data_IF_148953223971
#
_entry.id   IF_148953223971
#
_cell.length_a   1.000
_cell.length_b   1.000
_cell.length_c   1.000
_cell.angle_alpha   90.00
_cell.angle_beta   90.00
_cell.angle_gamma   90.00
#
_symmetry.space_group_name_H-M   'P 1'
#
loop_
_entity.id
_entity.type
_entity.pdbx_description
1 polymer ?
#
# COMPACT_ATOMS: atom_id res chain seq x y z
N UNK A 1 -52.51 25.85 47.93
CA UNK A 1 -52.52 25.03 49.14
C UNK A 1 -51.81 23.56 48.52
N UNK A 2 -51.02 23.66 49.90
CA UNK A 2 -50.42 22.66 50.22
C UNK A 2 -51.43 21.71 50.95
N UNK A 3 -51.58 20.41 51.19
CA UNK A 3 -50.86 19.61 51.93
C UNK A 3 -50.43 18.27 51.41
N UNK A 4 -49.08 18.00 51.55
CA UNK A 4 -48.78 16.66 52.71
C UNK A 4 -49.54 15.53 52.59
N UNK A 5 -48.46 14.18 52.27
CA UNK A 5 -47.81 13.61 53.41
C UNK A 5 -47.63 12.04 52.87
N UNK A 6 -46.31 11.68 53.72
CA UNK A 6 -45.62 10.33 53.10
C UNK A 6 -46.33 9.80 54.03
N UNK A 7 -45.90 8.17 54.17
CA UNK A 7 -44.80 7.69 54.64
C UNK A 7 -44.20 6.11 53.77
N UNK A 8 -43.01 6.25 54.16
CA UNK A 8 -42.07 5.02 53.74
C UNK A 8 -42.87 3.46 54.00
N UNK A 9 -42.56 2.60 53.68
CA UNK A 9 -42.93 1.28 54.24
C UNK A 9 -41.64 0.24 53.77
N UNK A 10 -41.16 -0.04 53.73
CA UNK A 10 -39.09 -0.71 53.93
C UNK A 10 -40.43 -2.09 53.84
N UNK A 11 -39.28 -2.78 52.58
CA UNK A 11 -39.68 -4.12 52.36
C UNK A 11 -38.11 -4.87 52.48
N UNK A 12 -37.25 -5.56 53.29
CA UNK A 12 -36.77 -5.84 53.71
C UNK A 12 -36.59 -7.16 53.22
N UNK A 13 -35.67 -8.22 52.35
CA UNK A 13 -35.02 -9.63 52.98
C UNK A 13 -36.10 -10.39 52.16
N UNK A 14 -35.01 -11.31 50.67
CA UNK A 14 -34.45 -12.74 50.90
C UNK A 14 -33.92 -12.80 49.56
N UNK A 15 -32.36 -12.44 49.93
CA UNK A 15 -31.12 -13.01 48.72
C UNK A 15 -31.22 -14.42 49.36
N UNK A 16 -31.89 -15.67 48.76
CA UNK A 16 -31.30 -16.96 48.68
C UNK A 16 -29.71 -17.22 48.19
N UNK A 17 -28.90 -17.42 48.54
CA UNK A 17 -27.38 -17.64 48.55
C UNK A 17 -27.29 -19.03 47.51
N UNK A 18 -28.15 -19.39 46.31
CA UNK A 18 -27.58 -20.34 45.80
C UNK A 18 -26.01 -20.27 44.73
N UNK A 19 -25.59 -21.32 45.82
CA UNK A 19 -23.97 -21.43 45.74
C UNK A 19 -24.13 -22.54 44.77
N UNK A 20 -23.87 -22.31 43.49
CA UNK A 20 -23.72 -23.42 42.54
C UNK A 20 -21.87 -23.42 42.77
N UNK A 21 -21.35 -24.62 42.86
CA UNK A 21 -20.47 -25.14 42.54
C UNK A 21 -19.84 -25.69 41.29
N UNK A 22 -19.52 -25.18 40.60
CA UNK A 22 -19.03 -25.49 39.02
C UNK A 22 -17.82 -24.99 38.85
N UNK A 23 -16.82 -25.49 38.92
CA UNK A 23 -15.68 -25.47 38.57
C UNK A 23 -15.82 -25.92 37.21
N UNK A 24 -16.23 -25.26 35.86
CA UNK A 24 -15.58 -25.41 34.61
C UNK A 24 -14.12 -25.61 34.70
N UNK A 25 -13.48 -26.22 34.91
CA UNK A 25 -11.88 -26.67 33.96
C UNK A 25 -12.64 -26.60 32.86
N UNK A 26 -12.56 -25.41 32.08
CA UNK A 26 -12.23 -25.31 30.63
C UNK A 26 -10.81 -25.84 30.05
N UNK A 27 -11.42 -27.35 29.95
CA UNK A 27 -9.67 -27.62 29.31
C UNK A 27 -9.37 -26.67 28.40
N UNK A 28 -8.31 -26.25 28.11
CA UNK A 28 -7.63 -25.61 27.29
C UNK A 28 -7.16 -26.92 26.59
N UNK A 29 -8.03 -27.28 25.03
CA UNK A 29 -7.29 -27.94 24.40
C UNK A 29 -5.93 -27.10 23.88
N UNK A 30 -4.93 -28.23 24.12
CA UNK A 30 -3.56 -27.52 23.44
C UNK A 30 -4.22 -27.71 22.42
N UNK A 31 -4.53 -26.69 21.10
CA UNK A 31 -4.40 -26.72 19.52
C UNK A 31 -2.71 -26.71 19.24
N UNK A 32 -2.60 -28.55 19.26
CA UNK A 32 -1.07 -28.77 18.91
C UNK A 32 -1.12 -27.58 17.58
N UNK A 33 -0.22 -26.76 17.53
CA UNK A 33 0.63 -26.08 16.52
C UNK A 33 0.25 -26.53 15.36
N UNK A 34 0.37 -25.82 13.99
CA UNK A 34 0.17 -26.51 12.46
C UNK A 34 2.01 -27.11 12.53
N UNK A 35 2.00 -28.25 11.67
CA UNK A 35 3.07 -28.37 11.23
C UNK A 35 3.88 -27.22 10.62
N UNK A 36 5.20 -27.35 10.80
CA UNK A 36 6.27 -26.15 10.11
C UNK A 36 6.80 -26.57 8.82
N UNK A 37 6.13 -25.75 7.76
CA UNK A 37 6.69 -25.48 6.50
C UNK A 37 7.95 -25.01 6.63
N UNK A 38 8.58 -26.01 5.56
CA UNK A 38 9.85 -25.75 5.37
C UNK A 38 10.12 -25.78 3.80
N UNK A 39 10.26 -24.78 3.11
CA UNK A 39 10.70 -24.34 1.84
C UNK A 39 12.28 -24.40 1.93
N UNK A 40 12.68 -25.38 1.00
CA UNK A 40 14.20 -26.25 0.74
C UNK A 40 14.60 -25.99 -0.40
N UNK A 41 15.94 -25.54 -0.45
CA UNK A 41 17.06 -25.47 -1.73
C UNK A 41 16.67 -24.60 -2.58
N UNK A 42 15.52 -23.34 -2.15
CA UNK A 42 15.11 -21.72 -3.09
C UNK A 42 16.53 -21.18 -2.78
N UNK A 43 16.22 -20.12 -3.97
CA UNK A 43 17.05 -18.86 -3.69
C UNK A 43 16.36 -17.92 -3.44
N UNK A 44 16.87 -17.03 -2.36
CA UNK A 44 16.44 -16.52 -0.97
C UNK A 44 16.92 -14.82 -1.28
N UNK A 45 15.78 -13.75 -1.79
CA UNK A 45 15.99 -12.58 -1.63
C UNK A 45 16.17 -11.84 -0.54
N UNK A 46 17.85 -11.04 -0.27
CA UNK A 46 18.32 -10.51 0.86
C UNK A 46 17.85 -8.86 0.57
N UNK A 47 16.60 -8.27 1.02
CA UNK A 47 15.96 -7.10 0.79
C UNK A 47 16.78 -5.93 1.56
N UNK A 48 18.31 -6.80 2.74
CA UNK A 48 18.55 -5.66 2.90
C UNK A 48 19.94 -5.54 2.17
N UNK A 49 20.60 -6.34 1.31
CA UNK A 49 21.63 -6.19 0.63
C UNK A 49 21.84 -6.16 -0.85
N UNK A 50 20.23 -6.74 -0.91
CA UNK A 50 19.89 -6.70 -2.60
C UNK A 50 20.11 -7.99 -3.54
N UNK A 51 20.81 -8.62 -2.56
CA UNK A 51 21.31 -10.24 -3.61
C UNK A 51 20.19 -11.25 -2.87
N UNK A 52 20.54 -12.07 -4.37
CA UNK A 52 19.62 -13.55 -4.19
C UNK A 52 20.50 -14.87 -3.69
N UNK A 53 20.40 -14.75 -2.34
CA UNK A 53 21.26 -15.94 -2.01
C UNK A 53 20.50 -17.41 -2.45
N UNK A 54 21.78 -17.70 -2.84
CA UNK A 54 20.99 -19.56 -3.63
C UNK A 54 21.30 -20.74 -2.21
N UNK A 55 20.50 -21.02 -2.36
CA UNK A 55 20.53 -22.59 -1.59
C UNK A 55 20.11 -22.56 -0.38
N UNK A 56 18.78 -22.43 -0.03
CA UNK A 56 18.38 -21.57 1.15
C UNK A 56 17.42 -22.43 1.32
N UNK A 57 17.01 -23.00 2.57
CA UNK A 57 16.04 -23.63 3.52
C UNK A 57 15.11 -21.87 4.24
N UNK A 58 14.04 -22.08 4.40
CA UNK A 58 13.35 -21.40 4.68
C UNK A 58 12.32 -21.90 5.95
N UNK A 59 12.30 -21.99 7.10
CA UNK A 59 11.22 -22.39 7.82
C UNK A 59 10.38 -21.59 8.47
N UNK A 60 9.21 -22.19 8.76
CA UNK A 60 7.75 -20.94 8.90
C UNK A 60 7.36 -22.09 10.00
N UNK A 61 7.07 -21.71 11.26
CA UNK A 61 6.02 -21.97 12.34
C UNK A 61 5.00 -20.89 12.53
N UNK A 62 3.88 -21.54 12.29
CA UNK A 62 2.44 -20.71 12.75
C UNK A 62 2.71 -19.83 11.63
N UNK A 63 3.00 -18.51 11.71
CA UNK A 63 3.18 -17.23 11.11
C UNK A 63 3.99 -16.42 11.51
N UNK A 64 5.38 -16.95 11.57
CA UNK A 64 6.28 -16.28 11.60
C UNK A 64 7.60 -17.36 10.93
N UNK A 65 8.49 -16.84 10.51
CA UNK A 65 10.02 -17.37 10.03
C UNK A 65 10.87 -17.50 11.38
N UNK A 66 11.26 -18.80 11.23
CA UNK A 66 11.73 -19.02 12.41
C UNK A 66 13.21 -19.27 12.55
N UNK A 67 13.30 -19.83 11.09
CA UNK A 67 15.07 -19.93 10.49
C UNK A 67 15.19 -19.83 8.81
N UNK A 68 16.56 -18.89 8.02
CA UNK A 68 17.10 -19.32 7.20
C UNK A 68 18.30 -19.69 6.85
N UNK A 69 18.47 -20.80 6.70
CA UNK A 69 19.75 -21.41 7.10
C UNK A 69 20.16 -22.26 5.08
N UNK A 70 21.55 -22.45 5.27
CA UNK A 70 21.81 -23.19 4.30
C UNK A 70 21.21 -24.76 4.04
N UNK A 71 21.19 -24.86 3.06
CA UNK A 71 19.95 -25.96 2.97
C UNK A 71 20.73 -27.52 2.71
N UNK A 72 22.23 -26.99 3.43
CA UNK A 72 22.89 -28.36 3.43
C UNK A 72 23.31 -28.56 4.49
N UNK A 73 22.55 -27.76 5.74
CA UNK A 73 22.90 -28.02 7.11
C UNK A 73 22.20 -28.66 7.58
N UNK A 74 22.53 -29.56 8.67
CA UNK A 74 22.16 -30.54 9.82
C UNK A 74 21.00 -30.36 10.27
N UNK A 75 20.49 -29.03 9.81
CA UNK A 75 18.45 -29.19 10.48
C UNK A 75 18.20 -30.25 10.34
N UNK A 76 17.66 -30.87 11.44
CA UNK A 76 16.51 -32.33 11.22
C UNK A 76 15.29 -31.45 11.02
N UNK A 77 14.27 -32.21 10.60
CA UNK A 77 12.63 -31.18 10.53
C UNK A 77 11.87 -32.47 11.13
N UNK A 78 10.79 -32.35 11.94
CA UNK A 78 10.04 -33.39 12.47
C UNK A 78 9.14 -33.73 11.40
N UNK A 79 8.60 -35.12 11.77
CA UNK A 79 8.48 -35.88 10.86
C UNK A 79 6.51 -35.89 9.97
N UNK A 80 6.07 -34.25 11.06
CA UNK A 80 5.13 -33.66 10.57
C UNK A 80 5.31 -32.76 10.02
N UNK A 81 6.47 -32.30 9.60
CA UNK A 81 7.18 -31.28 8.73
C UNK A 81 6.51 -31.38 7.39
N UNK A 82 5.56 -29.88 7.29
CA UNK A 82 5.50 -30.04 5.74
C UNK A 82 6.59 -29.37 4.78
N UNK A 83 7.57 -30.56 4.00
CA UNK A 83 8.45 -30.08 3.27
C UNK A 83 8.36 -29.87 1.75
N UNK A 84 8.46 -28.97 1.13
CA UNK A 84 8.37 -28.32 -0.55
C UNK A 84 9.50 -28.19 -0.93
N UNK A 85 9.94 -29.08 -1.71
CA UNK A 85 11.39 -28.61 -2.08
C UNK A 85 11.15 -27.80 -3.42
N UNK A 86 12.22 -26.76 -3.15
CA UNK A 86 12.19 -25.44 -4.15
C UNK A 86 13.34 -25.16 -5.03
N UNK A 87 13.95 -26.45 -5.14
CA UNK A 87 15.18 -26.14 -6.34
C UNK A 87 14.73 -25.58 -7.81
N UNK A 88 15.85 -24.37 -7.76
CA UNK A 88 15.34 -23.76 -9.01
C UNK A 88 14.61 -23.02 -8.92
N UNK A 89 14.16 -22.54 -7.59
CA UNK A 89 13.11 -22.05 -7.60
C UNK A 89 13.66 -20.52 -6.70
N UNK A 90 12.84 -19.62 -6.44
CA UNK A 90 13.05 -18.22 -5.87
C UNK A 90 11.79 -17.44 -4.54
N UNK A 91 12.44 -16.95 -3.68
CA UNK A 91 12.07 -16.36 -2.83
C UNK A 91 11.75 -14.77 -2.28
N UNK A 92 11.01 -14.23 -2.87
CA UNK A 92 11.14 -13.04 -2.46
C UNK A 92 10.23 -12.23 -0.88
N UNK A 93 10.33 -11.64 -0.07
CA UNK A 93 9.83 -10.81 0.46
C UNK A 93 7.86 -10.71 -0.30
N UNK A 94 6.82 -10.61 0.11
CA UNK A 94 5.27 -10.03 -0.18
C UNK A 94 5.82 -8.91 -0.04
N UNK A 95 4.97 -8.53 -1.45
CA UNK A 95 5.55 -7.28 -1.93
C UNK A 95 4.51 -6.04 -1.54
N UNK A 96 4.35 -4.87 -1.15
CA UNK A 96 3.65 -4.17 -0.28
C UNK A 96 3.45 -2.70 -1.33
N UNK A 97 2.31 -2.99 -1.48
CA UNK A 97 1.79 -1.99 -2.71
C UNK A 97 1.75 -0.19 -1.27
N UNK A 98 2.34 0.74 -1.24
CA UNK A 98 2.21 1.62 -0.42
C UNK A 98 1.12 2.70 -0.72
N UNK A 99 0.42 2.50 -2.01
CA UNK A 99 -0.66 3.31 -2.33
C UNK A 99 -1.88 2.42 -3.00
N UNK A 100 -2.93 2.38 -1.98
CA UNK A 100 -4.13 2.02 -2.90
C UNK A 100 -5.25 2.55 -2.48
N UNK A 101 -6.64 2.41 -2.85
CA UNK A 101 -8.03 3.28 -2.29
C UNK A 101 -8.77 1.77 -2.52
N UNK A 102 -9.38 1.51 -1.23
CA UNK A 102 -10.20 0.30 -1.21
C UNK A 102 -11.31 0.60 -1.24
N UNK A 103 -11.66 1.94 -0.67
CA UNK A 103 -13.46 1.97 -0.64
C UNK A 103 -13.80 3.19 -2.08
N UNK A 104 -12.74 4.37 -2.18
CA UNK A 104 -13.20 5.69 -2.76
C UNK A 104 -14.41 4.95 -4.13
N UNK A 105 -13.98 4.04 -4.56
CA UNK A 105 -14.83 3.92 -5.92
C UNK A 105 -15.94 3.02 -5.90
N UNK A 106 -16.38 2.54 -4.51
CA UNK A 106 -17.81 1.61 -4.35
C UNK A 106 -19.06 2.13 -4.35
N UNK A 107 -19.04 3.35 -4.13
CA UNK A 107 -20.56 3.95 -4.42
C UNK A 107 -20.75 3.75 -5.98
N UNK A 108 -19.30 3.69 -7.10
CA UNK A 108 -19.85 4.11 -8.59
C UNK A 108 -19.33 3.20 -9.22
N UNK A 109 -19.03 2.04 -8.24
CA UNK A 109 -18.53 0.52 -9.15
C UNK A 109 -19.34 -0.16 -8.63
N UNK A 110 -20.18 -0.19 -7.51
CA UNK A 110 -20.64 -1.23 -6.75
C UNK A 110 -19.26 -2.50 -6.58
N UNK A 111 -18.40 -2.41 -6.71
CA UNK A 111 -17.29 -2.85 -6.17
C UNK A 111 -17.17 -2.93 -5.04
N UNK A 112 -16.87 -3.74 -4.04
CA UNK A 112 -16.59 -3.53 -2.49
C UNK A 112 -15.23 -3.83 -2.39
N UNK A 113 -14.10 -3.19 -0.94
CA UNK A 113 -12.91 -3.14 -0.85
C UNK A 113 -12.78 -4.40 -0.40
N UNK A 114 -13.23 -5.46 0.17
CA UNK A 114 -13.41 -6.42 0.26
C UNK A 114 -13.18 -7.62 -0.75
N UNK A 115 -13.99 -7.43 -2.13
CA UNK A 115 -14.32 -8.01 -3.25
C UNK A 115 -12.49 -7.80 -3.97
N UNK A 116 -11.57 -6.70 -3.57
CA UNK A 116 -11.00 -6.58 -4.02
C UNK A 116 -9.57 -7.46 -3.80
N UNK A 117 -9.05 -7.47 -2.37
CA UNK A 117 -8.38 -8.28 -1.69
C UNK A 117 -7.92 -9.64 -2.33
N UNK A 118 -8.67 -10.25 -2.91
CA UNK A 118 -8.04 -11.80 -3.36
C UNK A 118 -7.56 -11.42 -4.55
N UNK A 119 -7.46 -9.77 -5.20
CA UNK A 119 -6.59 -9.83 -6.61
C UNK A 119 -5.20 -9.10 -5.92
N UNK A 120 -4.85 -8.57 -5.19
CA UNK A 120 -3.80 -8.35 -4.43
C UNK A 120 -3.19 -9.15 -4.08
N UNK A 121 -3.47 -10.24 -3.21
CA UNK A 121 -2.86 -11.42 -2.60
C UNK A 121 -2.53 -12.19 -3.78
N UNK A 122 -3.08 -12.49 -4.82
CA UNK A 122 -3.00 -13.35 -6.09
C UNK A 122 -1.92 -12.86 -6.73
N UNK A 123 -1.67 -11.55 -6.84
CA UNK A 123 -0.63 -10.60 -7.60
C UNK A 123 0.88 -10.39 -6.49
N UNK A 124 0.80 -11.95 -5.62
CA UNK A 124 2.11 -11.34 -4.38
C UNK A 124 1.88 -10.40 -3.67
N UNK A 125 0.48 -9.81 -4.15
CA UNK A 125 0.69 -8.16 -2.56
C UNK A 125 -0.17 -8.76 -1.34
N UNK A 126 0.96 -9.17 -0.22
CA UNK A 126 0.80 -9.00 0.93
C UNK A 126 0.24 -8.11 1.70
N UNK A 127 0.49 -7.11 1.58
CA UNK A 127 0.22 -5.97 2.43
C UNK A 127 0.07 -4.57 1.38
N UNK A 128 -0.95 -3.86 2.11
CA UNK A 128 -1.41 -2.80 1.04
C UNK A 128 -1.69 -1.31 2.39
N UNK A 129 -1.18 -0.08 1.72
CA UNK A 129 -1.69 1.17 2.64
C UNK A 129 -3.00 1.83 1.67
N UNK A 130 -4.05 1.49 2.90
CA UNK A 130 -4.75 2.43 2.25
C UNK A 130 -4.43 3.96 2.35
N UNK A 131 -4.68 4.61 1.21
CA UNK A 131 -4.13 6.25 1.38
C UNK A 131 -5.37 7.16 1.37
N UNK A 132 -5.82 7.57 1.99
CA UNK A 132 -6.76 8.46 2.14
C UNK A 132 -8.33 8.08 1.70
N UNK A 133 -8.70 7.00 2.54
CA UNK A 133 -10.16 6.95 2.09
C UNK A 133 -10.99 6.68 3.27
N UNK A 134 -12.45 6.77 3.56
CA UNK A 134 -13.32 7.02 4.43
C UNK A 134 -12.88 6.31 5.57
N UNK A 135 -12.82 7.06 6.59
CA UNK A 135 -11.95 5.84 7.79
C UNK A 135 -12.80 5.16 7.82
N UNK A 136 -14.75 5.04 8.44
CA UNK A 136 -15.25 4.01 8.99
C UNK A 136 -15.15 2.95 8.05
N UNK A 137 -15.21 3.12 6.46
CA UNK A 137 -15.15 2.00 5.72
C UNK A 137 -13.87 1.49 5.60
N UNK A 138 -12.90 1.67 5.39
CA UNK A 138 -11.59 1.24 5.16
C UNK A 138 -11.17 0.21 6.85
N UNK A 139 -11.81 0.77 7.96
CA UNK A 139 -11.08 -0.08 8.90
C UNK A 139 -12.29 -0.97 8.81
N UNK A 140 -13.32 -1.49 8.00
CA UNK A 140 -14.53 -2.10 8.28
C UNK A 140 -13.46 -2.93 7.32
N UNK A 141 -13.08 -2.87 5.95
CA UNK A 141 -12.15 -3.56 5.00
C UNK A 141 -11.05 -4.33 5.46
N UNK A 142 -10.86 -3.62 6.74
CA UNK A 142 -9.18 -3.83 7.33
C UNK A 142 -9.43 -4.83 8.05
N UNK A 143 -11.12 -4.97 9.09
CA UNK A 143 -11.17 -6.27 9.85
C UNK A 143 -11.80 -7.02 9.05
N UNK A 144 -12.78 -7.22 8.37
CA UNK A 144 -12.64 -8.25 7.18
C UNK A 144 -11.65 -9.06 6.96
N UNK A 145 -10.33 -8.00 6.15
CA UNK A 145 -8.92 -9.12 6.12
C UNK A 145 -8.39 -9.79 7.25
N UNK A 146 -8.35 -9.28 8.05
CA UNK A 146 -7.95 -9.65 9.85
C UNK A 146 -8.63 -11.10 9.64
N UNK A 147 -10.04 -11.42 9.52
CA UNK A 147 -10.77 -12.11 9.57
C UNK A 147 -10.20 -13.03 8.76
N UNK A 148 -10.61 -12.50 7.07
CA UNK A 148 -10.15 -13.90 6.30
C UNK A 148 -9.15 -13.35 5.90
N UNK A 149 -7.63 -13.87 6.20
CA UNK A 149 -6.36 -14.17 6.13
C UNK A 149 -5.64 -14.61 5.12
N UNK A 150 -6.49 -15.99 4.47
CA UNK A 150 -6.19 -16.60 3.34
C UNK A 150 -6.49 -16.30 2.01
N UNK A 151 -6.91 -15.32 2.03
CA UNK A 151 -7.64 -14.36 0.90
C UNK A 151 -7.26 -12.73 0.46
N UNK A 152 -7.04 -12.22 1.78
CA UNK A 152 -6.94 -10.90 2.29
C UNK A 152 -5.36 -10.78 2.60
N UNK A 153 -4.99 -9.63 1.79
CA UNK A 153 -3.51 -8.75 2.57
C UNK A 153 -3.76 -8.19 3.73
N UNK A 154 -2.47 -7.77 4.27
CA UNK A 154 -2.20 -6.78 5.47
C UNK A 154 -2.83 -5.26 4.79
N UNK A 155 -3.45 -4.48 5.78
CA UNK A 155 -4.39 -3.46 5.47
C UNK A 155 -3.64 -2.61 6.77
N UNK A 156 -2.92 -1.54 5.90
CA UNK A 156 -2.64 -0.09 6.52
C UNK A 156 -3.34 1.11 6.23
N UNK A 157 -4.03 0.99 7.61
CA UNK A 157 -5.39 2.07 7.53
C UNK A 157 -4.54 3.61 7.22
N UNK A 158 -4.34 4.69 6.49
CA UNK A 158 -4.56 6.05 6.65
C UNK A 158 -5.81 7.17 7.19
N UNK A 159 -5.75 8.42 7.24
CA UNK A 159 -6.34 9.40 7.78
C UNK A 159 -7.36 9.16 6.21
N UNK A 160 -8.26 9.87 6.29
CA UNK A 160 -9.46 10.16 4.94
C UNK A 160 -8.50 11.02 4.28
N UNK A 161 -8.98 11.94 3.49
CA UNK A 161 -8.44 12.67 2.88
C UNK A 161 -8.51 14.13 3.54
N UNK A 162 -7.16 14.52 3.89
CA UNK A 162 -7.27 16.45 4.68
C UNK A 162 -7.64 17.31 3.54
N UNK A 163 -8.24 17.75 3.40
CA UNK A 163 -8.62 18.55 2.60
C UNK A 163 -9.52 19.71 2.44
N UNK A 164 -9.36 20.99 1.43
CA UNK A 164 -10.23 22.30 1.72
C UNK A 164 -11.97 22.33 2.09
N UNK A 165 -12.86 22.97 1.92
CA UNK A 165 -13.97 23.09 2.26
C UNK A 165 -14.51 23.70 1.06
N UNK A 166 -15.49 22.98 -0.22
CA UNK A 166 -15.54 21.48 -0.32
C UNK A 166 -14.83 21.19 -0.60
N UNK A 167 -14.16 19.86 0.05
CA UNK A 167 -13.26 19.01 -0.51
C UNK A 167 -13.54 18.58 -1.84
N UNK A 168 -12.35 18.26 -2.62
CA UNK A 168 -12.22 17.77 -4.02
C UNK A 168 -13.37 16.83 -4.05
N UNK A 169 -13.00 15.62 -3.12
CA UNK A 169 -13.48 14.27 -3.36
C UNK A 169 -14.64 14.20 -1.65
N UNK A 170 -15.90 14.22 -2.21
CA UNK A 170 -16.77 14.56 -0.98
C UNK A 170 -16.56 13.48 -0.33
N UNK A 171 -17.31 12.12 -1.01
CA UNK A 171 -17.29 10.87 -0.56
C UNK A 171 -15.57 10.57 0.66
N UNK A 172 -14.55 10.63 0.29
CA UNK A 172 -13.49 10.22 1.45
C UNK A 172 -12.65 11.45 1.99
N UNK A 173 -13.03 12.78 1.58
CA UNK A 173 -12.36 13.47 1.94
C UNK A 173 -13.06 14.64 2.95
N UNK A 174 -12.15 15.18 4.38
CA UNK A 174 -12.42 15.68 5.89
C UNK A 174 -11.60 17.24 5.27
N UNK A 175 -12.86 17.89 5.01
CA UNK A 175 -12.47 19.68 5.06
C UNK A 175 -11.94 19.63 6.62
N UNK A 176 -10.57 19.98 6.54
CA UNK A 176 -9.67 21.06 7.25
C UNK A 176 -9.61 22.39 6.94
N UNK A 177 -10.10 23.66 7.65
CA UNK A 177 -10.16 24.93 7.09
C UNK A 177 -9.36 25.96 8.08
N UNK A 178 -9.12 25.77 9.58
CA UNK A 178 -9.07 26.20 10.80
C UNK A 178 -7.82 25.52 11.16
N UNK A 179 -6.30 25.46 11.61
CA UNK A 179 -5.55 25.06 11.95
C UNK A 179 -5.85 24.63 13.33
N UNK A 180 -6.95 25.43 14.42
CA UNK A 180 -7.46 24.61 15.33
C UNK A 180 -8.33 23.44 15.85
N UNK A 181 -8.65 22.70 14.34
CA UNK A 181 -9.04 21.39 14.13
C UNK A 181 -8.43 20.27 14.46
N UNK A 182 -7.10 20.62 13.83
CA UNK A 182 -5.71 19.48 13.51
C UNK A 182 -5.66 19.05 14.90
N UNK A 183 -5.37 19.09 15.95
CA UNK A 183 -5.06 18.12 17.46
C UNK A 183 -6.22 17.75 17.57
N UNK A 184 -7.79 18.04 17.11
CA UNK A 184 -8.42 17.09 17.78
C UNK A 184 -8.91 15.91 16.78
N UNK A 185 -8.90 16.40 15.51
CA UNK A 185 -8.41 15.58 13.94
C UNK A 185 -7.44 14.06 14.33
N UNK A 186 -6.26 14.99 15.01
CA UNK A 186 -5.47 13.66 14.66
C UNK A 186 -5.31 12.58 16.11
N UNK A 187 -6.03 13.19 17.01
CA UNK A 187 -6.69 12.02 18.00
C UNK A 187 -7.67 11.14 17.64
N UNK A 188 -8.33 11.75 16.73
CA UNK A 188 -9.53 11.24 16.32
C UNK A 188 -8.73 9.93 15.75
N UNK A 189 -7.90 10.42 14.80
CA UNK A 189 -7.46 9.38 13.84
C UNK A 189 -6.41 8.31 14.65
N UNK A 190 -6.00 8.71 15.54
CA UNK A 190 -4.94 8.15 16.28
C UNK A 190 -6.15 6.75 17.21
N UNK A 191 -7.03 6.95 17.75
CA UNK A 191 -8.39 6.13 18.30
C UNK A 191 -8.72 5.21 17.34
N UNK A 192 -8.76 5.38 15.80
CA UNK A 192 -9.15 4.54 14.88
C UNK A 192 -7.85 3.64 14.70
N UNK A 193 -6.37 3.60 14.99
CA UNK A 193 -5.31 3.12 14.92
C UNK A 193 -4.66 3.37 13.45
N UNK A 194 -5.01 4.12 13.01
CA UNK A 194 -4.15 4.79 11.65
C UNK A 194 -2.57 4.45 11.44
N UNK A 195 -2.24 4.82 10.57
CA UNK A 195 -0.24 4.44 10.62
C UNK A 195 0.03 6.35 9.77
N UNK A 196 -1.06 6.38 9.17
CA UNK A 196 -0.41 8.11 8.38
C UNK A 196 -1.60 8.88 8.59
N UNK A 197 -1.11 10.23 8.22
CA UNK A 197 -2.34 11.16 7.81
C UNK A 197 -2.09 11.38 5.83
N UNK A 198 -2.93 11.43 5.24
CA UNK A 198 -2.59 12.02 4.37
C UNK A 198 -3.42 13.11 3.71
N UNK A 199 -2.53 14.35 3.56
CA UNK A 199 -2.34 15.35 3.28
C UNK A 199 -3.14 15.96 1.39
N UNK A 200 -3.90 16.50 1.49
CA UNK A 200 -4.87 16.85 0.00
C UNK A 200 -4.57 17.85 -0.30
N UNK A 201 -4.70 17.89 -2.15
CA UNK A 201 -4.39 19.08 -2.75
C UNK A 201 -5.10 20.48 -2.48
N UNK A 202 -6.21 20.90 -1.46
CA UNK A 202 -7.07 21.87 -1.29
C UNK A 202 -6.11 22.84 -0.14
N UNK A 203 -5.38 21.87 0.50
CA UNK A 203 -4.56 22.52 1.95
C UNK A 203 -3.19 23.62 1.70
N UNK A 204 -3.33 24.75 2.60
CA UNK A 204 -2.53 25.12 2.68
C UNK A 204 -1.15 24.94 3.69
N UNK A 205 0.30 25.64 3.24
CA UNK A 205 0.94 25.66 4.35
C UNK A 205 0.37 25.59 5.91
N UNK A 206 -0.59 26.39 6.54
CA UNK A 206 -0.33 26.86 8.01
C UNK A 206 -1.41 25.65 7.90
N UNK A 207 -2.19 25.10 7.61
CA UNK A 207 -2.34 23.67 8.05
C UNK A 207 -1.70 22.22 7.85
N UNK A 208 -1.34 22.55 6.65
CA UNK A 208 -0.02 21.67 6.14
C UNK A 208 0.96 21.43 7.36
N UNK A 209 1.43 21.88 7.94
CA UNK A 209 2.22 22.66 8.51
C UNK A 209 1.90 21.75 9.96
N UNK A 210 1.03 22.43 10.32
CA UNK A 210 0.42 22.06 11.56
C UNK A 210 -0.45 20.76 11.68
N UNK A 211 -0.59 19.79 10.27
CA UNK A 211 -0.78 18.50 10.43
C UNK A 211 0.83 17.74 10.78
N UNK A 212 1.71 18.17 9.85
CA UNK A 212 2.78 17.46 10.53
C UNK A 212 3.23 17.49 11.78
N UNK A 213 3.65 18.77 12.57
CA UNK A 213 4.12 18.69 13.31
C UNK A 213 3.16 17.95 14.48
N UNK A 214 1.35 17.96 14.75
CA UNK A 214 0.93 17.22 15.43
C UNK A 214 0.49 15.94 15.06
N UNK A 215 0.88 15.25 14.02
CA UNK A 215 1.09 13.89 13.60
C UNK A 215 2.15 13.12 13.87
N UNK A 216 3.47 14.32 14.15
CA UNK A 216 4.82 13.92 14.63
C UNK A 216 4.67 13.44 16.19
N UNK A 217 3.99 14.43 17.02
CA UNK A 217 3.78 14.50 18.26
C UNK A 217 2.65 13.09 18.54
N UNK A 218 2.44 12.38 17.92
CA UNK A 218 1.34 11.29 18.17
C UNK A 218 2.49 10.42 17.61
N UNK A 219 3.47 10.33 16.89
CA UNK A 219 4.21 9.19 16.14
C UNK A 219 3.56 8.51 14.72
N UNK A 220 2.71 9.62 14.08
CA UNK A 220 1.83 9.33 13.13
C UNK A 220 3.13 9.58 11.99
N UNK A 221 2.98 9.33 10.75
CA UNK A 221 3.61 9.28 9.50
C UNK A 221 2.74 10.28 8.85
N UNK A 222 3.03 11.24 7.65
CA UNK A 222 2.17 12.29 6.67
C UNK A 222 2.85 12.30 5.17
N UNK A 223 1.80 11.65 4.97
CA UNK A 223 1.89 11.72 3.06
C UNK A 223 1.04 12.99 2.73
N UNK A 224 1.39 13.19 1.32
CA UNK A 224 0.66 14.22 0.57
C UNK A 224 0.84 14.00 -0.94
N UNK A 225 -0.59 14.15 -1.46
CA UNK A 225 -0.77 14.55 -2.54
C UNK A 225 -1.22 16.24 -2.79
N UNK A 226 0.20 16.78 -2.90
CA UNK A 226 0.29 17.77 -2.97
C UNK A 226 -0.21 19.22 -3.90
N UNK A 227 -0.63 20.02 -3.39
CA UNK A 227 -1.17 21.00 -4.77
C UNK A 227 -1.18 22.44 -4.25
N UNK A 228 -1.65 22.91 -3.25
CA UNK A 228 -1.55 24.37 -2.90
C UNK A 228 -0.50 24.13 -1.83
N UNK A 229 -0.09 22.98 -0.78
CA UNK A 229 0.64 23.25 -0.16
C UNK A 229 2.03 22.78 -1.18
N UNK A 230 3.23 23.92 -1.52
CA UNK A 230 4.18 23.02 -2.17
C UNK A 230 4.93 22.15 -1.79
N UNK A 231 5.56 20.99 -3.02
CA UNK A 231 6.29 19.99 -2.43
C UNK A 231 7.38 21.16 -1.63
N UNK A 232 8.41 21.77 -2.05
CA UNK A 232 9.34 22.32 -1.30
C UNK A 232 8.97 22.79 0.45
N UNK A 233 7.88 23.33 0.36
CA UNK A 233 7.63 24.00 1.77
C UNK A 233 7.07 22.12 3.06
N UNK A 234 6.31 21.80 2.37
CA UNK A 234 6.23 20.53 2.64
C UNK A 234 7.43 19.83 3.30
N UNK A 235 8.67 19.56 2.38
CA UNK A 235 10.04 19.27 2.76
C UNK A 235 10.46 19.36 3.78
N UNK A 236 9.99 21.14 3.80
CA UNK A 236 11.07 21.45 4.98
C UNK A 236 10.51 21.65 5.90
N UNK A 237 9.08 21.76 6.15
CA UNK A 237 8.46 21.67 7.18
C UNK A 237 8.41 20.02 7.80
N UNK A 238 8.31 19.12 7.07
CA UNK A 238 8.80 17.59 7.84
C UNK A 238 8.17 16.34 7.12
N UNK A 239 7.67 16.86 6.42
CA UNK A 239 6.35 15.44 5.44
C UNK A 239 7.28 14.27 5.31
N UNK A 240 6.86 13.31 6.00
CA UNK A 240 7.64 12.08 5.58
C UNK A 240 7.53 11.23 4.47
N UNK A 241 6.49 11.39 3.51
CA UNK A 241 6.01 11.29 2.03
C UNK A 241 5.63 12.00 1.46
N UNK A 242 6.12 12.33 -0.23
CA UNK A 242 5.56 12.78 -1.05
C UNK A 242 4.51 11.82 -2.46
N UNK A 243 3.85 11.86 -2.31
CA UNK A 243 2.77 10.44 -3.12
C UNK A 243 3.10 11.19 -4.80
N UNK A 244 2.29 10.77 -5.62
CA UNK A 244 2.68 10.97 -6.98
C UNK A 244 3.58 11.54 -7.35
N UNK A 245 4.57 10.99 -8.39
CA UNK A 245 5.61 11.82 -8.61
C UNK A 245 4.93 13.55 -9.54
N UNK A 246 4.22 13.57 -9.54
CA UNK A 246 3.28 14.55 -9.69
C UNK A 246 3.31 15.91 -9.36
N UNK A 247 3.55 15.68 -7.58
CA UNK A 247 3.61 16.73 -6.50
C UNK A 247 5.06 17.09 -6.87
N UNK A 248 5.97 16.46 -6.90
CA UNK A 248 7.44 17.13 -7.27
C UNK A 248 7.78 17.43 -8.88
N UNK A 249 6.92 17.26 -9.78
CA UNK A 249 7.03 17.27 -11.01
C UNK A 249 6.88 18.78 -11.23
N UNK A 250 5.62 19.22 -10.84
CA UNK A 250 4.73 20.40 -11.02
C UNK A 250 5.26 21.16 -10.49
N UNK A 251 6.63 21.30 -8.74
CA UNK A 251 7.26 21.96 -8.65
C UNK A 251 8.12 22.63 -8.77
N UNK A 252 8.33 21.56 -9.81
CA UNK A 252 10.20 21.58 -10.44
C UNK A 252 9.55 22.15 -11.97
N UNK A 253 8.48 22.93 -11.98
CA UNK A 253 8.24 23.67 -13.66
C UNK A 253 8.60 25.21 -12.95
N UNK A 254 9.48 25.87 -13.84
CA UNK A 254 9.31 27.28 -14.01
C UNK A 254 8.16 27.82 -14.28
N UNK A 255 7.87 29.45 -13.83
CA UNK A 255 6.62 29.77 -13.70
C UNK A 255 6.50 30.10 -15.28
N UNK A 256 8.05 30.47 -16.19
CA UNK A 256 8.26 31.13 -17.24
C UNK A 256 7.79 30.27 -18.42
N UNK A 257 7.82 28.85 -18.32
CA UNK A 257 7.10 27.65 -19.56
C UNK A 257 6.38 27.33 -19.44
N UNK A 258 4.93 27.76 -18.31
CA UNK A 258 3.93 27.66 -18.34
C UNK A 258 3.01 27.68 -19.47
N UNK A 259 3.79 28.94 -20.09
CA UNK A 259 2.57 29.46 -21.20
C UNK A 259 2.92 29.21 -22.51
N UNK A 260 3.88 27.92 -22.90
CA UNK A 260 4.37 27.08 -23.91
C UNK A 260 3.77 25.51 -24.21
N UNK A 261 3.51 25.30 -25.22
CA UNK A 261 2.78 24.48 -25.28
C UNK A 261 3.75 23.43 -25.55
N UNK A 262 2.99 22.16 -24.19
CA UNK A 262 3.92 20.74 -24.36
C UNK A 262 4.79 21.18 -23.40
N UNK A 263 4.81 21.89 -22.51
CA UNK A 263 5.54 22.39 -21.68
C UNK A 263 6.26 21.60 -20.87
N UNK A 264 5.08 20.40 -19.96
CA UNK A 264 5.75 19.02 -19.18
C UNK A 264 6.45 18.06 -19.93
N UNK A 265 5.94 17.97 -21.38
CA UNK A 265 6.81 17.07 -22.18
C UNK A 265 8.16 17.07 -22.42
N UNK A 266 8.18 18.66 -22.37
CA UNK A 266 9.46 19.33 -23.06
C UNK A 266 10.37 19.53 -21.42
N UNK A 267 10.32 19.74 -20.42
CA UNK A 267 10.52 20.29 -19.33
C UNK A 267 11.97 19.74 -19.46
N UNK A 268 12.87 21.00 -18.89
CA UNK A 268 14.29 20.54 -18.36
C UNK A 268 14.67 20.31 -16.96
N UNK A 269 14.65 19.28 -16.64
CA UNK A 269 14.57 18.75 -15.35
C UNK A 269 16.24 19.23 -14.57
N UNK A 270 16.82 19.45 -15.41
CA UNK A 270 18.17 20.44 -14.77
C UNK A 270 17.61 21.83 -14.40
N UNK A 271 17.10 22.17 -14.43
CA UNK A 271 17.12 24.00 -14.07
C UNK A 271 17.00 23.19 -12.17
N UNK A 272 17.24 25.33 -11.80
CA UNK A 272 17.72 24.97 -10.49
C UNK A 272 16.47 24.60 -9.11
N UNK A 273 15.65 25.00 -10.01
CA UNK A 273 13.91 24.76 -8.75
C UNK A 273 14.46 23.34 -8.69
N UNK A 274 14.19 22.68 -10.21
CA UNK A 274 13.87 20.83 -9.80
C UNK A 274 14.92 20.27 -8.98
N UNK A 275 16.65 21.07 -9.30
CA UNK A 275 17.78 20.65 -8.49
C UNK A 275 17.59 21.00 -6.94
N UNK A 276 16.90 22.14 -6.93
CA UNK A 276 17.18 22.68 -5.40
C UNK A 276 15.92 21.76 -4.71
N UNK A 277 14.69 20.96 -4.75
CA UNK A 277 13.90 20.33 -4.41
C UNK A 277 14.40 18.89 -4.38
N UNK A 278 14.78 18.21 -5.51
CA UNK A 278 15.66 16.83 -5.02
C UNK A 278 16.75 16.94 -4.46
N UNK A 279 17.55 18.03 -4.17
CA UNK A 279 18.36 18.01 -2.81
C UNK A 279 17.87 18.24 -1.82
N UNK A 280 16.58 18.80 -2.00
CA UNK A 280 16.08 18.89 -0.09
C UNK A 280 15.42 17.66 0.11
N UNK A 281 14.58 17.06 -0.97
CA UNK A 281 14.38 15.58 -0.54
C UNK A 281 15.45 14.78 -0.45
N UNK A 282 16.39 14.51 -0.76
CA UNK A 282 17.66 13.64 -0.71
C UNK A 282 18.32 14.02 1.13
N UNK A 283 18.20 15.27 1.23
CA UNK A 283 18.95 15.62 2.54
C UNK A 283 17.83 15.14 3.58
N UNK A 284 16.85 15.23 3.49
CA UNK A 284 15.87 15.24 4.43
C UNK A 284 15.71 13.56 4.76
N UNK A 285 15.79 12.48 4.01
CA UNK A 285 15.52 11.00 3.41
C UNK A 285 13.79 11.36 3.57
N UNK A 286 13.06 12.28 2.99
CA UNK A 286 11.35 11.96 2.40
C UNK A 286 11.62 10.91 1.64
N UNK A 287 10.58 10.13 1.69
CA UNK A 287 10.24 9.14 0.55
C UNK A 287 9.44 9.66 -0.69
N UNK A 288 9.48 8.77 -1.81
CA UNK A 288 8.93 9.60 -2.90
C UNK A 288 7.56 7.95 -3.04
N UNK A 289 7.06 8.32 -3.33
CA UNK A 289 5.93 7.35 -4.28
C UNK A 289 5.62 7.92 -5.49
N UNK A 290 6.04 7.11 -6.73
CA UNK A 290 6.04 7.63 -7.71
C UNK A 290 4.50 7.54 -8.44
N UNK A 291 3.88 6.47 -8.01
CA UNK A 291 2.75 5.90 -8.69
C UNK A 291 2.89 6.20 -10.10
N UNK A 292 3.78 5.73 -11.01
CA UNK A 292 3.83 5.69 -12.19
C UNK A 292 2.88 5.09 -13.24
N UNK A 293 2.58 4.39 -13.00
CA UNK A 293 1.63 3.48 -13.35
C UNK A 293 0.15 4.01 -13.34
N UNK A 294 -0.30 4.46 -12.83
CA UNK A 294 -1.79 5.29 -12.96
C UNK A 294 -1.39 6.56 -14.04
N UNK A 295 -0.02 7.47 -14.02
CA UNK A 295 -0.04 8.17 -15.47
C UNK A 295 0.37 7.51 -16.11
N UNK A 296 0.59 6.51 -16.29
CA UNK A 296 1.24 5.48 -17.74
C UNK A 296 -0.40 5.31 -18.27
N UNK A 297 -1.53 4.74 -17.46
CA UNK A 297 -2.75 3.86 -17.92
C UNK A 297 -3.81 5.32 -17.64
N UNK A 298 -3.21 6.28 -17.76
CA UNK A 298 -3.70 7.49 -18.39
C UNK A 298 -3.86 7.47 -19.87
N UNK A 299 -3.02 7.09 -20.64
CA UNK A 299 -2.81 6.76 -22.16
C UNK A 299 -4.14 6.13 -22.44
N UNK A 300 -4.69 5.09 -22.13
CA UNK A 300 -5.94 4.07 -21.96
C UNK A 300 -6.99 4.89 -22.02
N UNK A 301 -7.20 6.29 -21.53
CA UNK A 301 -8.30 6.51 -21.69
C UNK A 301 -8.44 7.53 -23.11
N UNK A 302 -7.26 7.75 -23.67
CA UNK A 302 -7.74 8.02 -25.26
C UNK A 302 -7.97 6.68 -26.47
N UNK A 303 -7.41 5.90 -26.24
CA UNK A 303 -6.59 4.52 -26.49
C UNK A 303 -7.62 3.40 -26.66
N UNK A 304 -8.55 3.41 -27.64
CA UNK A 304 -9.26 2.32 -27.34
C UNK A 304 -8.77 0.42 -27.71
N UNK A 305 -8.08 0.37 -28.80
CA UNK A 305 -6.88 -0.12 -29.11
C UNK A 305 -6.33 -0.76 -28.11
N UNK A 306 -5.37 0.38 -27.45
CA UNK A 306 -4.89 -0.38 -26.35
C UNK A 306 -5.45 -0.90 -24.92
N UNK A 307 -6.41 -0.43 -24.93
CA UNK A 307 -7.54 -0.50 -23.41
C UNK A 307 -7.55 -2.50 -23.50
N UNK A 308 -8.02 -3.01 -24.68
CA UNK A 308 -8.43 -4.05 -25.10
C UNK A 308 -7.03 -4.78 -25.33
N UNK A 309 -5.82 -4.33 -25.42
CA UNK A 309 -4.65 -5.28 -24.97
C UNK A 309 -3.63 -5.27 -23.53
N UNK A 310 -4.74 -4.85 -22.69
CA UNK A 310 -4.21 -4.46 -21.02
C UNK A 310 -4.47 -5.91 -20.60
N UNK A 311 -2.54 -6.63 -20.14
CA UNK A 311 -2.93 -7.64 -20.17
C UNK A 311 -3.50 -8.48 -18.85
N UNK A 312 -4.45 -7.66 -17.86
CA UNK A 312 -4.66 -7.75 -16.66
C UNK A 312 -6.04 -7.58 -16.57
N UNK A 313 -6.98 -6.82 -17.39
CA UNK A 313 -8.53 -6.43 -17.88
C UNK A 313 -9.16 -7.53 -17.52
N UNK A 314 -8.82 -8.74 -17.89
CA UNK A 314 -9.30 -10.18 -18.00
C UNK A 314 -9.64 -10.60 -16.54
N UNK A 315 -9.17 -10.26 -15.73
CA UNK A 315 -8.89 -10.88 -14.03
C UNK A 315 -10.14 -10.20 -13.22
N UNK A 316 -10.27 -8.38 -13.57
CA UNK A 316 -11.14 -8.02 -12.76
C UNK A 316 -12.72 -8.17 -12.91
N UNK A 317 -13.73 -7.33 -11.80
CA UNK A 317 -14.77 -7.45 -12.07
C UNK A 317 -15.24 -6.38 -13.25
N UNK A 318 -16.21 -7.29 -13.92
CA UNK A 318 -16.72 -6.79 -15.00
C UNK A 318 -17.59 -5.10 -14.26
N UNK A 319 -18.02 -4.94 -13.28
CA UNK A 319 -18.14 -3.53 -12.76
C UNK A 319 -17.36 -3.02 -12.92
N UNK A 320 -16.31 -3.00 -12.02
CA UNK A 320 -15.04 -2.13 -12.39
C UNK A 320 -14.51 -1.67 -13.88
N UNK A 321 -14.41 -2.71 -14.95
CA UNK A 321 -13.92 -2.46 -16.12
C UNK A 321 -15.35 -1.47 -16.70
N UNK A 322 -16.68 -1.49 -16.19
CA UNK A 322 -17.56 -0.94 -17.11
C UNK A 322 -17.66 0.29 -16.88
N UNK A 323 -17.17 0.57 -14.87
CA UNK A 323 -17.12 1.97 -14.66
C UNK A 323 -15.62 2.70 -15.43
N UNK A 324 -14.65 2.00 -15.67
CA UNK A 324 -13.40 2.74 -16.12
C UNK A 324 -13.45 3.57 -17.75
N UNK A 325 -14.45 2.22 -17.96
CA UNK A 325 -15.06 2.23 -19.99
C UNK A 325 -15.64 3.35 -19.67
N UNK A 326 -16.73 3.76 -18.62
CA UNK A 326 -17.41 4.86 -18.60
C UNK A 326 -16.88 6.52 -18.21
N UNK A 327 -15.99 5.77 -17.09
CA UNK A 327 -14.95 7.62 -16.85
C UNK A 327 -14.74 7.56 -18.56
N UNK A 328 -13.44 6.74 -18.70
CA UNK A 328 -13.36 7.67 -20.25
C UNK A 328 -14.06 7.98 -21.26
N UNK A 329 -15.40 8.02 -21.42
CA UNK A 329 -16.53 8.44 -22.40
C UNK A 329 -16.63 10.17 -21.55
N UNK A 330 -16.20 10.50 -20.12
CA UNK A 330 -16.56 11.07 -19.70
C UNK A 330 -15.54 12.25 -19.43
N UNK A 331 -14.42 11.76 -19.62
CA UNK A 331 -13.29 12.90 -19.60
C UNK A 331 -12.99 13.41 -20.98
N UNK A 332 -13.43 14.20 -20.93
CA UNK A 332 -12.56 15.19 -22.17
C UNK A 332 -11.18 15.58 -22.33
N UNK A 333 -10.25 14.46 -22.41
CA UNK A 333 -8.97 15.04 -22.33
C UNK A 333 -8.69 15.76 -23.10
N UNK A 334 -9.06 17.07 -23.43
CA UNK A 334 -8.30 17.80 -24.73
C UNK A 334 -7.23 17.35 -24.08
N UNK A 335 -6.82 17.30 -25.57
CA UNK A 335 -5.57 17.79 -26.59
C UNK A 335 -4.21 17.42 -26.11
N UNK A 336 -3.85 15.97 -25.58
CA UNK A 336 -2.50 15.53 -25.32
C UNK A 336 -2.56 14.94 -26.17
N UNK A 337 -1.73 14.87 -27.85
CA UNK A 337 -1.90 13.49 -28.68
C UNK A 337 -0.82 12.17 -27.45
N UNK A 338 -1.25 11.38 -28.37
CA UNK A 338 -0.64 9.94 -27.82
C UNK A 338 1.05 10.37 -27.45
N UNK A 339 1.63 10.65 -28.52
CA UNK A 339 3.37 11.08 -28.48
C UNK A 339 3.30 12.35 -27.13
N UNK A 340 2.52 12.82 -26.72
CA UNK A 340 2.63 14.56 -25.98
C UNK A 340 2.90 13.75 -24.79
N UNK A 341 1.76 12.57 -24.31
CA UNK A 341 1.49 11.89 -23.12
C UNK A 341 2.51 10.88 -22.57
N UNK A 342 3.12 10.36 -24.13
CA UNK A 342 4.47 9.67 -23.79
C UNK A 342 5.62 9.85 -23.44
N UNK A 343 5.93 11.18 -24.16
CA UNK A 343 6.77 11.99 -23.71
C UNK A 343 7.23 12.75 -22.00
N UNK A 344 5.76 12.64 -21.51
CA UNK A 344 5.47 13.27 -20.30
C UNK A 344 5.55 12.26 -19.37
N UNK A 345 5.36 11.17 -19.66
CA UNK A 345 5.27 10.11 -18.63
C UNK A 345 7.16 9.48 -18.83
N UNK A 346 7.75 10.09 -19.87
CA UNK A 346 8.95 9.94 -19.81
C UNK A 346 9.98 10.36 -19.32
N UNK A 347 8.99 12.05 -18.78
CA UNK A 347 10.09 12.73 -18.08
C UNK A 347 9.39 12.29 -16.76
N UNK A 348 8.41 11.65 -15.88
CA UNK A 348 8.25 11.54 -14.66
C UNK A 348 9.33 9.98 -14.47
N UNK A 349 9.41 9.34 -15.17
CA UNK A 349 10.62 8.43 -15.12
C UNK A 349 11.70 8.94 -15.27
N UNK A 350 12.45 9.85 -15.79
CA UNK A 350 13.05 10.55 -16.05
C UNK A 350 13.53 11.31 -14.43
N UNK A 351 12.40 11.95 -13.69
CA UNK A 351 12.63 12.43 -12.72
C UNK A 351 12.56 11.53 -11.36
N UNK A 352 12.18 10.32 -11.48
CA UNK A 352 12.04 9.57 -10.54
C UNK A 352 13.62 8.92 -10.58
N UNK A 353 14.31 8.41 -11.71
CA UNK A 353 15.58 8.11 -11.88
C UNK A 353 16.67 9.19 -11.34
N UNK A 354 16.26 10.61 -11.57
CA UNK A 354 17.11 11.40 -11.14
C UNK A 354 17.05 11.45 -9.27
N UNK A 355 15.45 11.28 -8.61
CA UNK A 355 15.68 11.19 -7.23
C UNK A 355 16.21 9.79 -6.58
N UNK A 356 16.16 8.46 -7.58
CA UNK A 356 17.12 7.65 -7.03
C UNK A 356 18.39 7.73 -6.88
N UNK A 357 18.98 8.75 -8.24
CA UNK A 357 19.98 8.60 -7.90
C UNK A 357 20.82 9.73 -6.70
N UNK A 358 20.14 10.20 -6.60
CA UNK A 358 20.35 11.28 -5.16
C UNK A 358 20.40 10.87 -3.71
N UNK A 359 19.34 9.41 -3.90
CA UNK A 359 19.77 8.87 -2.60
C UNK A 359 18.24 9.32 -2.33
N UNK A 360 17.30 9.53 -2.95
CA UNK A 360 15.99 9.14 -1.94
C UNK A 360 15.42 8.29 -2.22
N UNK A 361 14.76 7.70 -0.97
CA UNK A 361 14.03 6.73 -0.55
C UNK A 361 12.54 6.61 -1.72
N UNK A 362 12.86 5.51 -2.65
CA UNK A 362 11.44 5.15 -3.62
C UNK A 362 10.94 4.41 -3.10
N UNK A 363 9.55 4.31 -3.14
CA UNK A 363 8.25 3.42 -2.84
C UNK A 363 7.89 3.01 -3.83
N UNK A 364 6.91 1.75 -3.77
CA UNK A 364 6.14 1.42 -4.73
C UNK A 364 4.95 1.13 -4.25
N UNK A 365 3.85 2.24 -5.30
CA UNK A 365 2.59 2.12 -5.17
C UNK A 365 2.09 2.65 -6.34
N UNK A 366 0.54 2.03 -6.74
CA UNK A 366 0.17 1.82 -7.81
C UNK A 366 -1.18 3.05 -7.64
N UNK A 367 -1.65 3.02 -6.51
CA UNK A 367 -2.94 3.77 -6.71
C UNK A 367 -4.25 3.02 -7.23
N UNK A 368 -4.30 1.90 -7.65
CA UNK A 368 -5.07 1.09 -7.48
C UNK A 368 -6.82 1.43 -6.67
N UNK A 369 -7.73 1.42 -7.26
CA UNK A 369 -8.07 1.11 -8.30
C UNK A 369 -8.61 2.18 -9.39
N UNK A 370 -7.59 3.31 -9.67
CA UNK A 370 -8.27 4.49 -10.51
C UNK A 370 -8.18 4.34 -11.67
N UNK A 371 -8.67 4.38 -12.85
CA UNK A 371 -8.95 4.02 -14.14
C UNK A 371 -8.00 3.14 -14.80
N UNK A 372 -8.32 2.21 -14.81
CA UNK A 372 -6.91 0.72 -15.49
C UNK A 372 -5.94 0.70 -14.89
N UNK A 373 -5.94 0.80 -13.48
CA UNK A 373 -4.91 0.55 -12.29
C UNK A 373 -5.52 -0.52 -11.98
N UNK A 374 -5.09 -2.01 -12.69
CA UNK A 374 -5.85 -3.36 -11.98
C UNK A 374 -5.13 -3.73 -10.49
N UNK A 375 -6.06 -3.67 -9.19
CA UNK A 375 -5.38 -4.09 -8.13
C UNK A 375 -4.97 -5.21 -8.18
N UNK A 376 -3.69 -5.47 -7.50
CA UNK A 376 -2.64 -6.70 -7.41
C UNK A 376 -1.83 -6.49 -8.61
N UNK A 377 -2.05 -6.19 -9.65
CA UNK A 377 -1.82 -6.69 -11.23
C UNK A 377 -0.68 -5.23 -11.84
N UNK A 378 -1.11 -4.11 -11.09
CA UNK A 378 -0.57 -2.95 -11.60
C UNK A 378 0.68 -2.69 -11.08
N UNK A 379 0.80 -3.46 -9.78
CA UNK A 379 2.07 -3.69 -9.12
C UNK A 379 3.47 -4.08 -9.71
N UNK A 380 2.90 -4.81 -10.50
CA UNK A 380 3.92 -5.61 -11.62
C UNK A 380 4.52 -4.38 -12.41
N UNK A 381 3.40 -3.55 -13.05
CA UNK A 381 3.61 -2.29 -13.99
C UNK A 381 4.57 -1.57 -13.49
N UNK A 382 4.09 -1.20 -12.32
CA UNK A 382 4.70 0.05 -11.38
C UNK A 382 6.34 -0.24 -11.21
N UNK A 383 6.32 -1.97 -10.99
CA UNK A 383 7.76 -2.52 -11.00
C UNK A 383 9.00 -2.15 -12.25
N UNK A 384 8.17 -2.45 -12.98
CA UNK A 384 8.69 -2.62 -14.24
C UNK A 384 8.84 -1.01 -14.91
N UNK A 385 8.23 -0.06 -14.52
CA UNK A 385 7.91 1.33 -15.31
C UNK A 385 9.63 2.12 -14.30
N UNK A 386 9.33 1.60 -13.08
CA UNK A 386 10.78 1.62 -12.03
C UNK A 386 12.24 1.32 -12.69
N UNK A 387 12.05 0.26 -13.16
CA UNK A 387 13.35 -0.34 -13.89
C UNK A 387 13.58 0.56 -15.16
N UNK A 388 12.79 0.78 -15.63
CA UNK A 388 12.48 1.70 -17.12
C UNK A 388 13.33 3.17 -16.48
N UNK A 389 12.94 3.71 -15.17
CA UNK A 389 13.21 4.84 -14.65
C UNK A 389 15.34 4.91 -14.26
N UNK A 390 15.65 3.51 -14.63
CA UNK A 390 17.04 3.39 -14.20
C UNK A 390 17.32 3.08 -12.88
N UNK A 391 16.31 1.99 -12.29
CA UNK A 391 16.25 1.64 -10.90
C UNK A 391 16.95 0.41 -11.62
N UNK A 392 17.70 -0.61 -10.52
CA UNK A 392 18.43 -2.24 -10.57
C UNK A 392 17.52 -2.61 -10.50
N UNK A 393 16.97 -4.21 -10.82
CA UNK A 393 16.02 -4.67 -10.31
C UNK A 393 15.75 -5.16 -8.99
N UNK A 394 16.83 -5.42 -8.38
CA UNK A 394 17.22 -5.77 -6.96
C UNK A 394 16.62 -4.38 -5.95
N UNK A 395 17.11 -3.20 -6.77
CA UNK A 395 16.46 -1.79 -5.64
C UNK A 395 15.10 -1.86 -6.15
N UNK A 396 14.74 -1.82 -6.79
CA UNK A 396 12.83 -1.79 -7.09
C UNK A 396 12.52 -2.88 -6.26
N UNK A 397 13.11 -4.34 -6.15
CA UNK A 397 12.31 -5.41 -4.93
C UNK A 397 12.70 -4.70 -3.37
N UNK A 398 13.64 -3.94 -3.36
CA UNK A 398 14.32 -3.40 -1.86
C UNK A 398 12.76 -2.11 -1.67
N UNK A 399 12.79 -1.83 -2.84
CA UNK A 399 11.72 -0.39 -2.46
C UNK A 399 10.10 -1.27 -2.19
N UNK A 400 9.78 -2.34 -3.09
CA UNK A 400 8.33 -2.47 -3.11
C UNK A 400 8.35 -3.95 -1.49
N UNK A 401 9.30 -4.09 -0.53
CA UNK A 401 9.40 -4.95 0.29
C UNK A 401 10.29 -3.75 1.26
N UNK A 402 11.40 -4.00 1.86
CA UNK A 402 11.90 -3.18 2.99
C UNK A 402 11.34 -1.89 3.33
N UNK A 403 11.65 -0.93 1.93
CA UNK A 403 11.21 0.61 1.92
C UNK A 403 10.08 0.38 2.34
N UNK A 404 8.58 -0.39 1.44
CA UNK A 404 7.28 -0.10 1.98
C UNK A 404 7.48 -0.34 3.44
N UNK A 405 7.75 -1.08 3.45
CA UNK A 405 7.32 -1.65 5.14
C UNK A 405 7.92 -0.49 6.26
N UNK A 406 8.96 0.00 5.91
CA UNK A 406 8.91 1.11 7.29
C UNK A 406 8.29 2.44 6.80
N UNK A 407 7.95 2.89 5.76
CA UNK A 407 7.22 3.87 5.62
C UNK A 407 5.16 3.27 6.28
N UNK A 408 5.17 2.07 6.15
CA UNK A 408 3.72 1.66 7.05
C UNK A 408 4.00 1.65 8.07
N UNK A 409 4.95 1.26 8.81
CA UNK A 409 5.65 1.45 9.83
C UNK A 409 5.83 -0.20 10.83
N UNK A 410 6.09 -0.64 9.64
CA UNK A 410 6.29 -2.23 9.73
C UNK A 410 7.48 -3.51 9.52
N UNK A 411 8.79 -2.10 9.56
CA UNK A 411 10.15 -2.65 9.16
C UNK A 411 10.49 -3.79 10.47
N UNK A 412 9.97 -3.71 11.29
CA UNK A 412 10.31 -4.80 12.51
C UNK A 412 9.62 -6.25 11.99
N UNK A 413 8.91 -6.80 11.23
CA UNK A 413 7.53 -7.64 11.14
C UNK A 413 7.66 -8.15 9.61
N UNK A 414 7.85 -6.77 8.56
CA UNK A 414 8.01 -6.97 6.92
C UNK A 414 8.70 -6.63 6.06
N UNK A 415 8.86 -7.49 5.24
CA UNK A 415 9.78 -6.74 4.12
C UNK A 415 11.10 -7.49 3.97
N UNK A 416 11.00 -8.39 4.90
CA UNK A 416 12.38 -9.01 4.94
C UNK A 416 12.46 -10.49 5.28
N UNK A 417 13.28 -11.55 4.71
CA UNK A 417 13.20 -12.94 4.70
C UNK A 417 13.84 -13.50 6.21
N UNK A 418 13.37 -13.22 7.33
CA UNK A 418 15.25 -13.63 8.60
C UNK A 418 13.94 -13.54 9.62
N UNK A 419 14.57 -14.71 10.47
CA UNK A 419 14.04 -15.02 11.64
C UNK A 419 13.08 -14.03 12.58
N UNK A 420 12.50 -14.29 12.83
CA UNK A 420 10.96 -13.55 13.65
C UNK A 420 10.49 -12.64 12.93
N UNK A 421 10.54 -12.51 11.37
CA UNK A 421 9.34 -12.06 10.29
C UNK A 421 7.93 -12.57 10.41
N UNK A 422 7.19 -11.67 9.97
CA UNK A 422 5.99 -12.66 9.14
C UNK A 422 6.40 -13.33 8.21
N UNK A 423 5.39 -14.39 8.10
CA UNK A 423 5.66 -15.26 6.96
C UNK A 423 4.51 -14.87 5.79
N UNK A 424 5.84 -13.76 5.00
CA UNK A 424 4.37 -13.05 3.71
C UNK A 424 5.92 -13.26 3.20
N UNK A 425 5.60 -14.34 1.86
CA UNK A 425 6.35 -14.44 0.84
C UNK A 425 6.11 -14.87 -0.30
N UNK A 426 6.58 -14.59 -1.37
CA UNK A 426 6.55 -14.99 -2.63
C UNK A 426 7.19 -16.16 -3.68
N UNK A 427 6.87 -16.88 -4.05
CA UNK A 427 7.51 -18.37 -4.06
C UNK A 427 7.28 -18.27 -6.09
N UNK A 428 8.60 -17.79 -6.57
CA UNK A 428 8.42 -17.49 -8.20
C UNK A 428 9.49 -18.53 -8.89
N UNK A 429 9.26 -18.93 -10.28
CA UNK A 429 9.58 -19.93 -10.94
C UNK A 429 11.00 -19.64 -12.01
N UNK A 430 11.03 -17.66 -11.38
CA UNK A 430 12.19 -17.38 -12.80
C UNK A 430 12.79 -16.12 -11.78
N UNK A 431 14.16 -15.97 -12.12
CA UNK A 431 14.75 -14.67 -10.76
C UNK A 431 14.19 -13.80 -11.26
N UNK A 432 13.62 -12.62 -9.99
CA UNK A 432 13.34 -10.70 -10.54
C UNK A 432 14.35 -10.24 -10.22
N UNK A 433 15.53 -10.68 -9.90
CA UNK A 433 17.01 -9.62 -9.84
C UNK A 433 17.59 -9.54 -11.27
N UNK A 434 16.87 -10.38 -12.22
CA UNK A 434 17.50 -10.56 -13.59
C UNK A 434 16.46 -10.12 -14.26
N UNK A 435 15.45 -10.25 -14.71
CA UNK A 435 14.10 -9.63 -14.87
C UNK A 435 13.28 -9.29 -14.01
N UNK A 436 12.92 -8.38 -13.59
CA UNK A 436 11.70 -7.72 -13.02
C UNK A 436 10.70 -7.88 -13.34
N UNK A 437 10.48 -8.76 -14.87
CA UNK A 437 8.94 -9.24 -14.81
C UNK A 437 9.03 -10.14 -14.29
N UNK A 438 9.85 -11.17 -13.68
CA UNK A 438 9.87 -12.48 -13.33
C UNK A 438 8.87 -12.40 -12.15
N UNK A 439 8.43 -10.97 -11.30
CA UNK A 439 7.42 -10.86 -10.18
C UNK A 439 6.54 -11.53 -10.73
N UNK A 440 5.60 -11.69 -12.00
CA UNK A 440 4.61 -12.06 -11.97
C UNK A 440 4.38 -13.61 -12.20
N UNK A 441 6.10 -14.29 -12.08
CA UNK A 441 6.12 -15.70 -12.55
C UNK A 441 5.53 -16.66 -11.17
N UNK A 442 4.44 -15.61 -10.46
CA UNK A 442 4.18 -16.65 -9.06
C UNK A 442 3.82 -17.94 -9.52
N UNK A 443 4.06 -19.00 -8.41
CA UNK A 443 4.17 -20.52 -8.33
C UNK A 443 2.89 -20.31 -7.10
N UNK A 444 3.58 -19.95 -6.10
CA UNK A 444 3.07 -20.06 -4.33
C UNK A 444 3.09 -18.48 -3.79
N UNK A 445 2.07 -18.29 -2.77
CA UNK A 445 2.08 -17.44 -1.46
C UNK A 445 2.33 -17.93 -0.66
N UNK A 446 3.29 -17.51 -0.11
CA UNK A 446 3.22 -17.78 1.92
C UNK A 446 2.28 -16.52 2.24
N UNK A 447 1.24 -16.24 3.10
CA UNK A 447 0.61 -15.31 3.70
C UNK A 447 0.64 -15.81 5.32
N UNK A 448 0.97 -15.01 5.95
CA UNK A 448 0.29 -15.13 7.43
C UNK A 448 0.92 -16.95 7.48
N UNK A 449 2.34 -17.43 7.63
CA UNK A 449 2.39 -18.64 7.40
C UNK A 449 0.98 -19.60 6.98
N UNK A 450 0.42 -18.95 5.83
CA UNK A 450 -0.44 -20.24 5.02
C UNK A 450 -0.34 -20.12 3.50
N UNK A 451 0.20 -21.22 3.08
CA UNK A 451 0.51 -21.40 1.59
C UNK A 451 -0.48 -21.47 1.03
N UNK A 452 -0.75 -20.71 -0.37
CA UNK A 452 -2.44 -20.61 -1.17
C UNK A 452 -1.36 -20.42 -2.48
N UNK A 453 -2.30 -20.67 -3.74
CA UNK A 453 -1.96 -20.28 -5.01
C UNK A 453 -2.35 -19.65 -5.71
N UNK A 454 -2.00 -18.81 -6.82
CA UNK A 454 -2.75 -17.38 -7.38
C UNK A 454 -4.41 -17.88 -7.83
N UNK A 455 -4.43 -19.51 -8.60
CA UNK A 455 -5.32 -19.70 -9.30
C UNK A 455 -6.51 -19.92 -7.99
N UNK A 456 -6.38 -20.08 -6.59
CA UNK A 456 -7.17 -20.37 -5.63
C UNK A 456 -7.62 -19.35 -5.06
N UNK A 457 -7.13 -18.21 -4.94
CA UNK A 457 -7.73 -16.99 -4.42
C UNK A 457 -8.23 -16.34 -6.03
N UNK A 458 -8.19 -16.70 -7.34
CA UNK A 458 -8.90 -15.91 -8.43
C UNK A 458 -10.13 -16.43 -8.21
N UNK A 459 -10.22 -17.68 -7.72
CA UNK A 459 -12.08 -18.27 -7.68
C UNK A 459 -12.77 -17.68 -6.21
N UNK A 460 -11.98 -16.71 -5.65
CA UNK A 460 -13.36 -15.81 -4.73
C UNK A 460 -13.34 -14.48 -5.62
N UNK A 461 -13.14 -14.02 -6.39
CA UNK A 461 -13.30 -12.71 -7.07
C UNK A 461 -14.18 -13.00 -7.79
N UNK A 462 -15.85 -12.10 -7.47
CA UNK A 462 -16.92 -11.96 -7.87
C UNK A 462 -16.56 -11.12 -9.09
N UNK A 463 -17.10 -12.06 -10.43
CA UNK A 463 -16.53 -11.27 -12.20
C UNK A 463 -17.33 -10.51 -12.51
N UNK A 464 -19.14 -10.57 -11.78
CA UNK A 464 -20.45 -9.78 -12.15
C UNK A 464 -20.51 -8.37 -11.93
#
# INVERSE_FOLDING_TARGET
>A
MIPNSRPFIEMLAWISLVMFPQTYLVALSSEESPPALVLHGASVFDSTSGLMIKNRTVVVENNQITAVVPSESDREFTSDSRIMDLQGKYIIPGLIDAHVHLVHLADRTHVTGDELLPLFLAAGVTAVRSAGDAIVAQVGVAHYARANRKISPRIFVSSPLIDRNPPLHEDVGYPITDPAQVAEFVRDMKSWNVRSLKIYVGIDRTIGKKVIDEAHLHGLKVMGHLGNYSAQDAVTDGIDCLEHIWSVFNYSIPSEVTNRPNFRSTLDLNNPRCQSLVNAIAKRKVAVDPTLVVFRNMIYLNDLESVHMHPDLDRMPHRLIRYWESYRRTVNLQVNTRKERTNEIRKYQELTGILYRAGVPILVGTDAPEPFVPPGYSMHQELELLVQSGMPPAAVLQSATRNNARIVGSEDDLGRIAPGYLADMVILSEDPTVDIRNTRRIEWIVHDGLLVRPEELLKEVSME
#
